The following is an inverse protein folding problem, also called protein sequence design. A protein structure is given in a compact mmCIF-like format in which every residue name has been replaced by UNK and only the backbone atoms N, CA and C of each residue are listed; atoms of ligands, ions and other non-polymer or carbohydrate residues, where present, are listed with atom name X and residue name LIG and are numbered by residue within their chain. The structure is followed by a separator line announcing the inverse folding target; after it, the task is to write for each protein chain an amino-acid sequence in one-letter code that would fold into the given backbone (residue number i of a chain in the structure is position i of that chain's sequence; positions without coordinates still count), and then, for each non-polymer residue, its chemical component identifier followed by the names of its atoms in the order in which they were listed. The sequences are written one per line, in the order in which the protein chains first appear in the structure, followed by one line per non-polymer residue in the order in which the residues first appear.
data_IF_992766219474
#
_entry.id   IF_992766219474
#
_cell.length_a   1.000
_cell.length_b   1.000
_cell.length_c   1.000
_cell.angle_alpha   90.00
_cell.angle_beta   90.00
_cell.angle_gamma   90.00
#
_symmetry.space_group_name_H-M   'P 1'
#
loop_
_entity.id
_entity.type
_entity.pdbx_description
1 polymer ?
#
# COMPACT_ATOMS: atom_id res chain seq x y z
N UNK A 1 11.10 -2.00 -9.35
CA UNK A 1 9.38 -2.08 -9.73
C UNK A 1 9.05 -2.53 -8.39
N UNK A 2 7.81 -3.08 -8.68
CA UNK A 2 6.48 -3.85 -7.56
C UNK A 2 7.15 -5.23 -7.57
N UNK A 3 7.29 -6.26 -6.73
CA UNK A 3 7.27 -7.38 -6.92
C UNK A 3 6.07 -8.17 -6.39
N UNK A 4 4.59 -7.21 -6.46
CA UNK A 4 4.00 -7.80 -6.73
C UNK A 4 2.81 -6.93 -7.41
N UNK A 5 1.82 -7.59 -8.36
CA UNK A 5 0.98 -6.41 -8.79
C UNK A 5 -0.86 -7.56 -8.27
N UNK A 6 -1.36 -6.30 -8.10
CA UNK A 6 -2.80 -6.76 -7.92
C UNK A 6 -3.63 -6.72 -9.30
N UNK A 7 -4.24 -7.87 -9.64
CA UNK A 7 -4.60 -7.88 -11.08
C UNK A 7 -6.18 -7.56 -10.89
N UNK A 8 -7.16 -8.08 -10.15
CA UNK A 8 -8.58 -7.59 -9.46
C UNK A 8 -8.53 -8.23 -8.27
N UNK A 9 -9.73 -7.05 -7.98
CA UNK A 9 -10.17 -7.06 -6.57
C UNK A 9 -11.89 -7.26 -6.87
N UNK A 10 -12.87 -7.89 -6.62
CA UNK A 10 -13.72 -8.67 -6.99
C UNK A 10 -14.56 -8.39 -5.06
N UNK A 11 -15.67 -7.46 -5.74
CA UNK A 11 -16.48 -7.43 -3.98
C UNK A 11 -17.89 -8.64 -4.40
N UNK A 12 -17.58 -9.53 -3.64
CA UNK A 12 -19.02 -10.59 -3.64
C UNK A 12 -19.95 -10.16 -2.49
N UNK A 13 -21.04 -10.93 -3.04
CA UNK A 13 -22.24 -10.50 -2.09
C UNK A 13 -22.55 -8.99 -1.68
N UNK A 14 -22.63 -8.20 -2.62
CA UNK A 14 -22.99 -6.84 -2.38
C UNK A 14 -24.18 -6.20 -3.34
N UNK A 15 -25.08 -5.72 -2.81
CA UNK A 15 -25.18 -5.25 -1.61
C UNK A 15 -25.35 -6.33 -0.27
N UNK A 16 -25.52 -5.94 0.54
CA UNK A 16 -25.93 -6.70 1.68
C UNK A 16 -26.63 -6.38 3.02
N UNK A 17 -26.70 -7.01 3.73
CA UNK A 17 -27.23 -6.20 5.30
C UNK A 17 -25.66 -6.31 6.33
N UNK A 18 -25.59 -4.88 7.10
CA UNK A 18 -24.67 -4.63 7.74
C UNK A 18 -24.10 -5.84 8.53
N UNK A 19 -24.58 -6.85 9.08
CA UNK A 19 -23.86 -7.95 9.67
C UNK A 19 -23.53 -8.72 9.43
N UNK A 20 -23.60 -9.23 7.53
CA UNK A 20 -23.00 -10.37 7.03
C UNK A 20 -21.81 -9.96 6.63
N UNK A 21 -20.88 -11.13 6.47
CA UNK A 21 -19.53 -11.08 6.25
C UNK A 21 -18.78 -10.03 5.12
N UNK A 22 -17.66 -10.07 4.46
CA UNK A 22 -17.48 -8.89 3.86
C UNK A 22 -16.67 -10.60 3.21
N UNK A 23 -16.49 -10.27 1.83
CA UNK A 23 -15.67 -10.79 0.69
C UNK A 23 -15.34 -10.44 -0.62
N UNK A 24 -14.32 -10.89 -0.29
CA UNK A 24 -12.85 -10.14 -1.32
C UNK A 24 -12.79 -11.38 -2.18
N UNK A 25 -12.90 -11.64 -3.39
CA UNK A 25 -11.90 -12.43 -4.49
C UNK A 25 -10.89 -11.58 -4.70
N UNK A 26 -9.38 -12.11 -4.86
CA UNK A 26 -8.03 -11.10 -4.39
C UNK A 26 -7.15 -11.99 -5.86
N UNK A 27 -7.11 -11.55 -6.84
CA UNK A 27 -6.31 -11.85 -8.24
C UNK A 27 -5.07 -10.94 -7.77
N UNK A 28 -3.90 -11.12 -8.11
CA UNK A 28 -2.21 -10.66 -8.19
C UNK A 28 -1.52 -12.09 -9.02
N UNK A 29 -0.49 -10.77 -9.55
CA UNK A 29 0.54 -11.55 -9.99
C UNK A 29 2.03 -11.34 -9.22
N UNK A 30 2.64 -11.88 -8.22
CA UNK A 30 3.59 -12.05 -8.09
C UNK A 30 4.86 -12.57 -9.21
N UNK A 31 5.76 -11.54 -9.90
CA UNK A 31 7.15 -10.94 -10.49
C UNK A 31 8.62 -11.48 -9.86
N UNK A 32 8.60 -11.55 -8.64
CA UNK A 32 9.96 -11.70 -7.69
C UNK A 32 9.43 -13.12 -7.20
N UNK A 33 10.16 -13.65 -6.36
CA UNK A 33 10.31 -14.67 -5.70
C UNK A 33 10.06 -14.18 -3.94
N UNK A 34 9.32 -13.84 -3.02
CA UNK A 34 9.22 -13.51 -2.04
C UNK A 34 9.87 -14.41 -0.99
N UNK A 35 10.50 -14.21 0.00
CA UNK A 35 11.02 -15.11 1.17
C UNK A 35 9.70 -15.25 2.41
N UNK A 36 9.46 -14.00 2.28
CA UNK A 36 8.36 -13.84 3.65
C UNK A 36 7.19 -13.73 2.97
N UNK A 37 5.81 -13.54 4.04
CA UNK A 37 4.82 -13.99 3.52
C UNK A 37 4.16 -12.35 3.31
N UNK A 38 3.12 -12.27 2.74
CA UNK A 38 2.73 -11.04 2.31
C UNK A 38 1.67 -11.16 3.46
N UNK A 39 1.31 -10.06 4.24
CA UNK A 39 0.45 -9.57 4.97
C UNK A 39 -0.70 -8.85 4.22
N UNK A 40 -2.13 -9.25 4.84
CA UNK A 40 -3.29 -9.22 3.81
C UNK A 40 -4.33 -8.33 4.70
N UNK A 41 -5.07 -7.56 5.21
CA UNK A 41 -5.57 -6.68 6.11
C UNK A 41 -6.59 -6.32 5.07
N UNK A 42 -8.20 -6.12 5.93
CA UNK A 42 -9.28 -5.49 5.70
C UNK A 42 -9.58 -4.73 6.67
N UNK A 43 -9.89 -3.53 6.89
CA UNK A 43 -10.22 -2.75 7.80
C UNK A 43 -11.47 -1.59 7.23
N UNK A 44 -11.85 -1.37 8.61
CA UNK A 44 -13.40 -0.76 8.63
C UNK A 44 -13.02 0.60 9.04
N UNK A 45 -13.54 1.75 8.39
CA UNK A 45 -13.13 3.13 9.31
C UNK A 45 -14.46 3.32 9.68
N UNK A 46 -14.02 3.29 11.01
CA UNK A 46 -15.29 3.59 12.18
C UNK A 46 -15.76 5.14 12.33
N UNK A 47 -14.82 5.91 11.52
CA UNK A 47 -15.04 7.30 12.08
C UNK A 47 -13.93 7.77 11.13
N UNK A 48 -14.83 9.08 10.30
CA UNK A 48 -14.29 9.40 9.55
C UNK A 48 -12.87 10.82 9.83
N UNK A 49 -13.11 11.07 11.10
CA UNK A 49 -11.90 11.93 12.15
C UNK A 49 -11.32 11.69 12.74
N UNK A 50 -11.51 10.00 13.33
CA UNK A 50 -11.15 9.76 14.01
C UNK A 50 -10.58 8.07 14.00
N UNK A 51 -8.90 7.87 13.61
CA UNK A 51 -8.67 6.27 13.17
C UNK A 51 -8.64 5.60 14.43
N UNK A 52 -8.82 5.85 15.75
CA UNK A 52 -9.03 4.62 16.89
C UNK A 52 -10.26 4.64 16.73
N UNK A 53 -11.52 4.74 15.75
CA UNK A 53 -12.60 3.60 15.67
C UNK A 53 -12.27 2.93 14.17
N UNK A 54 -11.36 3.13 13.95
CA UNK A 54 -10.90 1.48 12.84
C UNK A 54 -10.71 0.60 13.56
N UNK A 55 -11.41 -0.68 12.55
CA UNK A 55 -11.58 -2.00 13.30
C UNK A 55 -10.70 -2.71 12.13
N UNK A 56 -9.35 -3.35 12.66
CA UNK A 56 -8.83 -4.48 11.83
C UNK A 56 -9.92 -5.67 11.80
N UNK A 57 -10.62 -5.85 10.29
CA UNK A 57 -11.75 -7.02 10.38
C UNK A 57 -10.76 -8.52 10.44
N UNK A 58 -10.29 -8.24 9.68
CA UNK A 58 -9.29 -9.60 9.27
C UNK A 58 -7.67 -9.55 8.66
N UNK A 59 -6.87 -10.36 9.00
CA UNK A 59 -5.51 -10.04 8.40
C UNK A 59 -4.97 -11.79 8.45
N UNK A 60 -4.59 -11.50 6.88
CA UNK A 60 -4.38 -13.02 6.38
C UNK A 60 -2.40 -13.03 6.28
N UNK A 61 -1.95 -14.06 5.93
CA UNK A 61 -0.55 -14.10 5.61
C UNK A 61 -0.43 -15.21 5.11
N UNK A 62 -0.15 -14.92 3.79
CA UNK A 62 0.16 -15.63 2.51
C UNK A 62 1.60 -15.64 1.90
N UNK A 63 2.27 -16.24 2.56
CA UNK A 63 3.38 -16.83 1.35
C UNK A 63 4.16 -18.29 2.43
N UNK A 64 5.50 -18.83 1.80
CA UNK A 64 6.47 -17.86 0.86
C UNK A 64 5.98 -18.28 -0.60
N UNK A 65 6.00 -16.66 -1.41
CA UNK A 65 5.63 -16.79 -2.63
C UNK A 65 6.34 -16.37 -3.60
N UNK A 66 5.80 -17.79 -5.00
CA UNK A 66 6.82 -18.04 -5.80
C UNK A 66 6.13 -16.91 -7.17
N UNK A 67 7.32 -16.98 -8.15
CA UNK A 67 6.66 -16.26 -9.17
C UNK A 67 5.13 -16.85 -9.91
N UNK A 68 4.31 -16.27 -10.02
CA UNK A 68 2.79 -16.76 -10.91
C UNK A 68 1.61 -16.33 -10.42
N UNK A 69 0.69 -16.29 -11.13
CA UNK A 69 -0.61 -15.59 -11.05
C UNK A 69 -1.17 -16.56 -9.21
N UNK A 70 -1.93 -15.96 -8.62
CA UNK A 70 -2.37 -16.37 -7.58
C UNK A 70 -4.02 -15.68 -7.32
N UNK A 71 -4.81 -16.42 -7.07
CA UNK A 71 -6.32 -15.77 -6.69
C UNK A 71 -6.61 -16.81 -5.37
N UNK A 72 -7.62 -16.22 -4.25
CA UNK A 72 -7.77 -16.44 -3.03
C UNK A 72 -9.51 -15.71 -2.77
N UNK A 73 -9.98 -16.21 -1.76
CA UNK A 73 -11.03 -14.97 -1.00
C UNK A 73 -10.78 -14.63 0.52
N UNK A 74 -10.49 -13.86 0.65
CA UNK A 74 -10.36 -12.89 1.76
C UNK A 74 -11.72 -13.08 2.62
N UNK A 75 -12.34 -13.94 3.41
CA UNK A 75 -13.60 -12.92 4.26
C UNK A 75 -13.20 -12.94 5.78
N UNK A 76 -14.70 -11.93 6.29
CA UNK A 76 -14.15 -11.30 6.95
C UNK A 76 -15.10 -10.86 7.94
N UNK A 77 -15.43 -11.07 8.90
CA UNK A 77 -16.73 -11.02 10.27
C UNK A 77 -16.94 -9.41 10.16
N UNK A 78 -18.38 -8.58 10.25
CA UNK A 78 -18.71 -7.40 9.66
C UNK A 78 -18.07 -6.77 11.22
N UNK A 79 -17.86 -5.27 11.27
CA UNK A 79 -17.64 -4.48 12.48
C UNK A 79 -18.09 -5.05 13.29
N UNK A 80 -17.51 -4.31 14.54
CA UNK A 80 -18.31 -4.23 15.59
C UNK A 80 -19.37 -2.80 15.93
N UNK A 81 -20.59 -3.16 15.73
CA UNK A 81 -21.59 -2.04 15.20
C UNK A 81 -21.21 -0.53 16.87
N UNK A 82 -20.87 -1.27 18.40
CA UNK A 82 -20.69 -0.82 19.21
C UNK A 82 -19.10 -0.52 19.33
N UNK A 83 -18.75 -0.47 18.54
CA UNK A 83 -16.79 0.75 18.20
C UNK A 83 -16.99 1.59 16.82
N UNK A 84 -18.43 2.07 16.73
CA UNK A 84 -18.32 2.81 15.79
C UNK A 84 -19.02 3.82 16.12
N UNK A 85 -18.97 5.01 16.08
CA UNK A 85 -19.79 6.33 16.65
C UNK A 85 -20.87 6.05 16.15
N UNK A 86 -22.29 6.58 16.53
CA UNK A 86 -23.28 6.53 16.32
C UNK A 86 -23.83 7.50 15.09
N UNK A 87 -23.25 8.28 14.83
CA UNK A 87 -23.51 8.91 13.91
C UNK A 87 -22.76 8.84 12.53
N UNK A 88 -21.93 7.89 12.67
CA UNK A 88 -20.34 7.48 11.55
C UNK A 88 -21.16 6.01 10.93
N UNK A 89 -22.35 5.13 11.56
CA UNK A 89 -23.26 4.03 11.19
C UNK A 89 -23.63 4.28 9.83
N UNK A 90 -24.82 5.19 10.01
CA UNK A 90 -25.34 5.36 8.89
C UNK A 90 -24.72 6.39 7.90
N UNK A 91 -24.57 6.68 6.42
CA UNK A 91 -23.93 7.04 5.70
C UNK A 91 -22.95 6.76 4.68
N UNK A 92 -21.58 7.33 4.58
CA UNK A 92 -20.65 6.90 3.69
C UNK A 92 -19.54 6.77 4.57
N UNK A 93 -18.86 5.68 4.66
CA UNK A 93 -17.33 5.61 5.37
C UNK A 93 -16.82 4.49 4.28
N UNK A 94 -15.22 4.25 4.40
CA UNK A 94 -14.48 3.73 3.99
C UNK A 94 -14.05 2.27 4.17
N UNK A 95 -14.20 1.11 3.72
CA UNK A 95 -13.12 0.11 3.62
C UNK A 95 -12.08 -0.21 2.84
N UNK A 96 -10.65 -0.50 3.90
CA UNK A 96 -9.43 -0.48 3.02
C UNK A 96 -8.97 -2.02 2.88
N UNK A 97 -8.41 -2.56 1.90
CA UNK A 97 -7.74 -3.67 2.29
C UNK A 97 -6.39 -3.35 1.56
N UNK A 98 -5.41 -3.77 2.35
CA UNK A 98 -4.07 -3.52 2.75
C UNK A 98 -3.20 -4.71 2.62
N UNK A 99 -2.17 -4.53 1.43
CA UNK A 99 -1.01 -5.65 1.33
C UNK A 99 0.16 -4.76 1.91
N UNK A 100 0.51 -5.82 2.66
CA UNK A 100 2.05 -5.36 3.36
C UNK A 100 2.96 -6.17 3.39
N UNK A 101 4.68 -6.25 2.93
CA UNK A 101 5.53 -7.46 2.55
C UNK A 101 6.70 -6.48 3.98
N UNK A 102 7.14 -7.71 4.94
CA UNK A 102 8.16 -7.34 5.80
C UNK A 102 7.55 -5.97 6.60
N UNK A 103 6.22 -6.00 7.08
CA UNK A 103 5.23 -4.84 7.59
C UNK A 103 5.71 -3.54 7.10
N UNK A 104 5.80 -3.62 6.16
CA UNK A 104 5.66 -2.50 5.27
C UNK A 104 4.50 -2.30 4.08
N UNK A 105 3.59 -2.01 4.34
CA UNK A 105 2.65 -1.14 3.35
C UNK A 105 2.93 -0.96 1.81
N UNK A 106 2.80 -1.83 0.50
CA UNK A 106 2.99 -1.30 -0.33
C UNK A 106 2.07 -1.32 -1.49
N UNK A 107 0.44 -1.41 -1.23
CA UNK A 107 -0.78 -1.18 -1.81
C UNK A 107 -1.39 -1.26 -0.81
N UNK A 108 -3.14 0.04 -1.05
CA UNK A 108 -3.90 0.23 -0.19
C UNK A 108 -5.00 0.38 -1.37
N UNK A 109 -6.46 -0.64 -1.59
CA UNK A 109 -7.01 -0.47 -2.37
C UNK A 109 -8.62 -0.34 -1.45
N UNK A 110 -8.66 1.43 -1.23
CA UNK A 110 -9.82 1.80 -0.10
C UNK A 110 -11.17 1.75 -1.35
N UNK A 111 -12.16 1.50 -0.55
CA UNK A 111 -13.72 1.48 -1.13
C UNK A 111 -14.21 2.35 -0.33
N UNK A 112 -15.89 2.92 -1.18
CA UNK A 112 -16.62 4.09 -0.29
C UNK A 112 -17.11 2.58 -0.38
N UNK A 113 -17.84 2.83 1.52
CA UNK A 113 -19.01 1.54 1.89
C UNK A 113 -20.25 2.74 2.13
N UNK A 114 -21.52 2.48 1.58
CA UNK A 114 -22.75 3.40 1.68
C UNK A 114 -23.73 2.79 2.85
N UNK A 115 -23.41 2.62 4.32
CA UNK A 115 -24.59 2.04 4.68
C UNK A 115 -25.77 2.72 4.61
N UNK A 116 -27.37 2.40 4.36
CA UNK A 116 -28.57 2.84 4.61
C UNK A 116 -29.50 2.22 5.20
N UNK A 117 -30.82 2.42 5.35
CA UNK A 117 -31.94 1.83 5.80
C UNK A 117 -32.71 1.58 4.33
N UNK A 118 -32.56 0.26 3.87
CA UNK A 118 -33.38 -0.54 2.96
C UNK A 118 -34.80 0.13 2.25
N UNK A 119 -36.23 0.13 4.41
CA UNK A 119 -36.89 0.49 4.16
C UNK A 119 -36.56 2.22 3.56
N UNK A 120 -37.83 2.85 3.02
CA UNK A 120 -38.26 4.04 2.81
C UNK A 120 -38.95 4.76 3.86
N UNK A 121 -39.41 4.40 5.00
CA UNK A 121 -39.57 4.87 6.13
C UNK A 121 -38.77 5.45 6.60
N UNK A 122 -37.95 4.43 7.41
CA UNK A 122 -36.82 4.69 7.94
C UNK A 122 -35.75 5.47 7.40
N UNK A 123 -35.42 6.09 5.99
CA UNK A 123 -35.06 6.89 5.29
C UNK A 123 -35.76 8.13 5.37
N UNK A 124 -36.74 8.43 5.28
CA UNK A 124 -37.32 9.89 5.50
C UNK A 124 -37.72 10.09 7.11
N UNK A 125 -37.62 9.39 8.02
CA UNK A 125 -37.94 9.48 9.12
C UNK A 125 -36.65 8.31 10.30
N UNK A 126 -35.62 8.93 10.11
CA UNK A 126 -34.25 8.22 10.80
C UNK A 126 -34.94 7.91 12.32
N UNK A 127 -34.59 7.02 13.26
CA UNK A 127 -34.90 6.64 14.41
C UNK A 127 -34.09 7.39 15.56
N UNK A 128 -33.82 7.87 16.34
CA UNK A 128 -33.13 8.30 17.24
C UNK A 128 -31.92 7.62 17.55
N UNK A 129 -32.37 6.23 17.27
CA UNK A 129 -31.49 5.18 17.61
C UNK A 129 -31.41 4.24 16.39
N UNK A 130 -29.69 4.26 16.19
CA UNK A 130 -29.76 3.35 14.79
C UNK A 130 -30.26 1.56 15.12
N UNK A 131 -31.34 1.21 13.91
CA UNK A 131 -31.50 -0.27 14.16
C UNK A 131 -30.74 -1.40 13.06
N UNK A 132 -29.42 -1.60 13.56
CA UNK A 132 -28.55 -2.42 12.91
C UNK A 132 -28.82 -3.17 12.41
N UNK A 133 -29.47 -3.90 12.77
CA UNK A 133 -30.26 -5.04 11.91
C UNK A 133 -31.27 -4.98 10.76
N UNK A 134 -31.51 -3.57 10.48
CA UNK A 134 -32.09 -2.84 9.30
C UNK A 134 -31.43 -2.25 8.31
N UNK A 135 -29.95 -1.88 8.57
CA UNK A 135 -29.30 -1.54 7.91
C UNK A 135 -28.42 -2.04 6.72
N UNK A 136 -28.66 -1.64 5.44
CA UNK A 136 -27.82 -2.36 4.23
C UNK A 136 -26.70 -1.85 3.97
N UNK A 137 -25.55 -2.55 3.72
CA UNK A 137 -24.20 -1.74 3.18
C UNK A 137 -24.55 -2.06 1.77
N UNK A 138 -23.60 -1.09 1.14
CA UNK A 138 -23.29 -1.21 -0.07
C UNK A 138 -22.26 -0.44 -0.72
N UNK A 139 -21.14 -1.20 -1.10
CA UNK A 139 -19.71 -1.43 -1.19
C UNK A 139 -19.58 -0.61 -2.59
N UNK A 140 -19.15 0.29 -2.68
CA UNK A 140 -19.27 1.16 -4.08
C UNK A 140 -17.65 0.77 -4.84
N UNK A 141 -17.82 -0.67 -5.18
CA UNK A 141 -16.62 -1.08 -5.88
C UNK A 141 -16.27 -1.29 -7.40
N UNK A 142 -17.01 -0.35 -7.89
CA UNK A 142 -16.37 0.06 -9.67
C UNK A 142 -15.72 1.39 -9.25
N UNK A 143 -15.53 1.86 -8.31
CA UNK A 143 -14.49 3.25 -8.22
C UNK A 143 -13.53 3.21 -6.94
N UNK A 144 -12.60 1.64 -7.05
CA UNK A 144 -11.37 1.73 -5.90
C UNK A 144 -10.77 3.20 -5.70
N UNK A 145 -10.19 3.58 -4.40
CA UNK A 145 -8.98 4.34 -4.88
C UNK A 145 -8.29 3.50 -4.29
N UNK A 146 -6.75 3.45 -5.61
CA UNK A 146 -5.51 2.61 -4.99
C UNK A 146 -4.82 3.14 -5.03
N UNK A 147 -3.85 3.48 -3.92
CA UNK A 147 -2.76 4.33 -3.35
C UNK A 147 -1.89 2.97 -3.04
N UNK A 148 -0.33 3.27 -4.24
CA UNK A 148 0.62 2.56 -3.92
C UNK A 148 1.97 3.12 -3.56
N UNK A 149 2.60 2.31 -2.46
CA UNK A 149 3.95 3.04 -1.63
C UNK A 149 4.88 2.43 -2.28
N UNK A 150 5.97 2.89 -2.43
CA UNK A 150 7.21 2.15 -2.94
C UNK A 150 8.13 1.53 -1.48
N UNK A 151 8.41 0.19 -1.54
CA UNK A 151 9.08 -0.59 -0.53
C UNK A 151 10.20 -1.16 -0.96
N UNK A 152 11.41 -1.38 -0.33
CA UNK A 152 11.98 -2.58 -0.83
C UNK A 152 11.96 -4.40 -0.47
N UNK A 153 11.37 -5.12 -1.33
CA UNK A 153 11.10 -6.29 -1.20
C UNK A 153 12.23 -7.20 -1.30
N UNK A 154 13.52 -6.22 -1.35
CA UNK A 154 14.87 -7.08 -1.62
C UNK A 154 15.75 -6.33 -0.65
N UNK A 155 16.03 -6.28 0.59
CA UNK A 155 16.40 -5.77 1.64
C UNK A 155 18.10 -5.74 1.56
N UNK A 156 17.97 -7.48 1.89
CA UNK A 156 19.97 -7.91 1.76
C UNK A 156 20.24 -7.93 0.44
N UNK A 157 19.75 -7.22 -0.54
CA UNK A 157 20.77 -7.27 -2.06
C UNK A 157 21.57 -6.22 -2.29
N UNK A 158 21.51 -5.12 -0.84
CA UNK A 158 21.93 -4.01 -0.80
C UNK A 158 23.27 -3.65 -0.19
N UNK A 159 24.08 -5.51 0.43
CA UNK A 159 25.11 -5.49 0.80
C UNK A 159 26.72 -6.41 -0.48
N UNK A 160 26.17 -5.87 -1.24
CA UNK A 160 26.83 -5.63 -2.59
C UNK A 160 27.61 -4.57 -2.70
N UNK A 161 28.02 -3.95 -1.81
CA UNK A 161 29.29 -2.16 -2.28
C UNK A 161 30.59 -2.97 -2.45
N UNK A 162 31.15 -3.65 -2.50
CA UNK A 162 32.49 -4.49 -2.59
C UNK A 162 32.91 -2.89 -3.86
N UNK A 163 32.81 -1.95 -3.10
CA UNK A 163 34.22 -0.80 -3.60
C UNK A 163 35.48 -1.63 -3.30
N UNK A 164 36.14 -1.86 -4.35
CA UNK A 164 37.59 -2.30 -4.49
C UNK A 164 38.53 -1.01 -3.47
N UNK A 165 39.21 -1.28 -1.99
CA UNK A 165 39.85 -0.23 -1.63
C UNK A 165 40.76 0.31 -2.59
N UNK A 166 40.75 1.85 -2.74
CA UNK A 166 41.58 2.14 -3.50
C UNK A 166 43.06 1.90 -3.68
N UNK A 167 44.05 1.53 -4.47
CA UNK A 167 45.34 0.82 -4.26
C UNK A 167 46.12 2.28 -3.89
N UNK A 168 46.86 1.76 -2.32
CA UNK A 168 48.37 2.44 -1.74
C UNK A 168 49.37 3.39 -2.25
N UNK A 169 48.80 4.59 -2.57
CA UNK A 169 49.54 5.58 -2.80
C UNK A 169 51.40 5.03 -2.13
N UNK A 170 52.17 5.13 -3.03
CA UNK A 170 53.61 4.27 -3.58
C UNK A 170 54.08 5.75 -2.85
N UNK A 171 54.53 6.17 -1.73
CA UNK A 171 55.69 7.27 -1.34
C UNK A 171 56.94 6.93 -1.71
N UNK A 172 56.84 8.20 -2.85
CA UNK A 172 58.55 8.34 -3.33
C UNK A 172 59.16 9.76 -2.78
N UNK A 173 59.66 9.35 -1.71
CA UNK A 173 61.24 10.76 -1.09
C UNK A 173 61.96 10.36 -2.45
N UNK A 174 62.66 11.29 -2.88
CA UNK A 174 63.75 11.77 -3.16
C UNK A 174 64.64 12.77 -4.24
N UNK A 175 64.88 14.08 -3.72
CA UNK A 175 65.89 14.30 -4.37
C UNK A 175 66.06 14.89 -5.80
N UNK A 176 66.05 16.41 -6.55
CA UNK A 176 67.56 16.63 -7.30
C UNK A 176 67.03 17.10 -8.19
N UNK A 177 67.22 18.36 -8.93
CA UNK A 177 67.71 19.22 -9.87
C UNK A 177 66.55 19.83 -11.03
N UNK A 178 66.65 20.73 -11.13
CA UNK A 178 66.25 21.51 -12.04
C UNK A 178 67.61 21.82 -13.23
N UNK A 179 67.66 21.79 -14.70
CA UNK A 179 67.34 22.99 -15.25
C UNK A 179 66.42 22.83 -16.61
N UNK A 180 65.77 24.42 -16.43
CA UNK A 180 66.24 25.32 -17.89
C UNK A 180 65.55 24.49 -19.25
N UNK A 181 64.47 25.20 -20.20
CA UNK A 181 64.92 25.53 -21.48
C UNK A 181 63.63 25.91 -22.28
N UNK A 182 63.25 26.93 -22.32
CA UNK A 182 62.99 27.68 -23.97
C UNK A 182 61.33 27.10 -24.03
N UNK A 183 60.25 28.57 -24.13
CA UNK A 183 59.70 29.51 -25.37
C UNK A 183 59.71 28.76 -26.29
N UNK A 184 58.33 28.77 -26.95
CA UNK A 184 58.22 30.32 -27.29
C UNK A 184 56.23 29.85 -27.92
N UNK A 185 55.76 30.88 -28.19
CA UNK A 185 54.17 31.50 -29.51
C UNK A 185 52.82 31.03 -28.71
N UNK A 186 52.30 31.93 -28.78
CA UNK A 186 50.80 31.88 -29.26
C UNK A 186 50.70 32.22 -30.24
N UNK A 187 49.39 33.46 -31.09
CA UNK A 187 48.53 33.36 -30.02
C UNK A 187 47.44 33.30 -30.49
N UNK A 188 46.35 33.57 -30.56
CA UNK A 188 45.20 34.56 -30.52
C UNK A 188 44.04 34.50 -30.34
N UNK A 189 43.10 35.43 -29.67
CA UNK A 189 42.18 36.20 -30.01
C UNK A 189 40.75 35.47 -30.55
N UNK A 190 39.86 35.66 -29.95
CA UNK A 190 38.83 36.57 -29.67
C UNK A 190 37.17 36.15 -30.19
N UNK A 191 36.47 37.33 -29.24
CA UNK A 191 34.92 37.40 -29.07
C UNK A 191 34.36 36.08 -29.17
N UNK A 192 33.79 36.18 -27.59
CA UNK A 192 32.82 37.54 -27.18
C UNK A 192 31.84 37.37 -27.66
N UNK A 193 30.54 37.66 -26.45
CA UNK A 193 29.03 37.57 -26.32
C UNK A 193 28.30 35.97 -26.42
#
# INVERSE_FOLDING_TARGET
MSAVNITNVTVLDNPASFLTPFQFEISYECLTPLKDDLEWKLIYVGSAEDETYDQLLESVLVGPVNVGNYRFVLQADPPDPSKIREEDIIGVTVLLLTCSYLGQEFIRVGYYVNNDYDDEQLREEPPSKVIIDKVQRNILSDKPRVTKFPINFHPENNQSGDQPPPPPEQQTNGNGEDPLASLDHGPSDEKES
#
